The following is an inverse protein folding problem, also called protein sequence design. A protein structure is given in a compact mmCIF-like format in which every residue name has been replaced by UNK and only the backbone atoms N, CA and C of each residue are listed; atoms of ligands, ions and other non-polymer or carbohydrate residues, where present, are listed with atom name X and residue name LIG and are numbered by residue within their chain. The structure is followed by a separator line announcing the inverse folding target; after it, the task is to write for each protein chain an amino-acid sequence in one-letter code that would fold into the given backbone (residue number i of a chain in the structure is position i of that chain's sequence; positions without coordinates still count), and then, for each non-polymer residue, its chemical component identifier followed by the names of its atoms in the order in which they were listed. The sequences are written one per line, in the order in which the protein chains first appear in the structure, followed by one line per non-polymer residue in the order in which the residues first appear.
data_IF_706282492878
#
_entry.id   IF_706282492878
#
_cell.length_a   1.000
_cell.length_b   1.000
_cell.length_c   1.000
_cell.angle_alpha   90.00
_cell.angle_beta   90.00
_cell.angle_gamma   90.00
#
_symmetry.space_group_name_H-M   'P 1'
#
loop_
_entity.id
_entity.type
_entity.pdbx_description
1 polymer ?
#
# COMPACT_ATOMS: atom_id res chain seq x y z
N UNK A 1 -24.32 10.06 6.73
CA UNK A 1 -25.00 11.40 6.07
C UNK A 1 -23.77 11.61 5.31
N UNK A 2 -22.35 11.95 5.40
CA UNK A 2 -21.11 12.38 4.52
C UNK A 2 -20.77 11.47 3.20
N UNK A 3 -20.93 10.03 3.76
CA UNK A 3 -20.47 8.86 3.21
C UNK A 3 -21.41 8.84 1.60
N UNK A 4 -23.15 8.78 2.19
CA UNK A 4 -23.64 8.71 1.57
C UNK A 4 -23.92 9.49 -0.10
N UNK A 5 -23.93 10.73 0.88
CA UNK A 5 -23.71 11.80 -0.26
C UNK A 5 -22.70 11.84 -1.21
N UNK A 6 -21.04 11.53 -0.99
CA UNK A 6 -20.16 11.06 -1.64
C UNK A 6 -20.31 10.17 -3.01
N UNK A 7 -20.63 8.81 -1.91
CA UNK A 7 -21.04 7.97 -3.02
C UNK A 7 -22.65 8.26 -4.38
N UNK A 8 -23.38 8.99 -3.73
CA UNK A 8 -24.33 9.48 -4.65
C UNK A 8 -23.79 10.43 -5.39
N UNK A 9 -23.06 11.52 -5.05
CA UNK A 9 -22.70 12.37 -6.25
C UNK A 9 -21.65 11.89 -6.54
N UNK A 10 -20.85 11.06 -6.13
CA UNK A 10 -19.69 10.23 -6.81
C UNK A 10 -18.58 12.00 -6.77
N UNK A 11 -18.81 12.70 -5.83
CA UNK A 11 -17.55 13.66 -5.31
C UNK A 11 -16.61 12.63 -4.30
N UNK A 12 -15.24 13.25 -4.23
CA UNK A 12 -14.26 12.50 -3.35
C UNK A 12 -13.95 13.56 -2.40
N UNK A 13 -14.20 14.70 -2.65
CA UNK A 13 -13.90 15.74 -1.40
C UNK A 13 -14.92 16.77 -1.20
N UNK A 14 -15.03 16.96 0.16
CA UNK A 14 -16.33 17.55 0.74
C UNK A 14 -15.66 18.66 1.46
N UNK A 15 -14.94 20.15 1.02
CA UNK A 15 -15.27 21.31 1.99
C UNK A 15 -16.33 21.25 3.38
N UNK A 16 -15.70 21.48 4.49
CA UNK A 16 -15.77 21.73 5.76
C UNK A 16 -16.07 23.30 6.07
N UNK A 17 -17.51 23.59 6.58
CA UNK A 17 -17.77 24.99 6.56
C UNK A 17 -17.87 25.37 7.65
N UNK A 18 -17.67 26.32 8.48
CA UNK A 18 -18.11 26.95 10.20
C UNK A 18 -19.63 27.99 9.83
N UNK A 19 -20.11 27.85 10.80
CA UNK A 19 -21.15 28.63 10.45
C UNK A 19 -21.37 30.09 9.89
N UNK A 20 -20.17 30.76 9.65
CA UNK A 20 -20.18 31.85 8.64
C UNK A 20 -19.78 31.45 6.92
N UNK A 21 -20.04 30.12 6.76
CA UNK A 21 -19.32 29.74 5.61
C UNK A 21 -18.08 30.15 5.26
N UNK A 22 -17.17 29.81 6.37
CA UNK A 22 -15.71 29.84 6.04
C UNK A 22 -15.07 28.65 5.97
N UNK A 23 -14.35 28.25 4.84
CA UNK A 23 -13.80 26.80 4.82
C UNK A 23 -12.71 26.63 5.94
N UNK A 24 -12.75 25.62 6.88
CA UNK A 24 -12.11 25.28 8.14
C UNK A 24 -11.64 23.86 7.92
N UNK A 25 -12.24 22.93 7.41
CA UNK A 25 -11.31 22.10 6.73
C UNK A 25 -11.87 20.73 5.15
N UNK A 26 -11.31 19.99 4.77
CA UNK A 26 -11.52 19.41 3.97
C UNK A 26 -11.86 17.55 4.41
N UNK A 27 -13.18 17.03 3.92
CA UNK A 27 -12.94 15.80 3.99
C UNK A 27 -12.55 14.88 2.67
N UNK A 28 -12.01 13.78 3.07
CA UNK A 28 -11.37 13.17 1.48
C UNK A 28 -12.38 11.81 2.04
N UNK A 29 -12.99 11.26 0.50
CA UNK A 29 -13.43 9.54 0.51
C UNK A 29 -12.42 8.75 1.29
N UNK A 30 -11.37 9.08 0.99
CA UNK A 30 -10.23 8.04 1.50
C UNK A 30 -9.92 7.97 2.96
N UNK A 31 -10.56 9.19 4.12
CA UNK A 31 -10.56 9.45 5.18
C UNK A 31 -11.66 9.03 5.77
N UNK A 32 -12.82 9.13 4.75
CA UNK A 32 -14.41 8.28 5.36
C UNK A 32 -14.79 6.83 5.55
N UNK A 33 -13.89 6.53 4.18
CA UNK A 33 -14.10 5.24 3.66
C UNK A 33 -13.63 4.60 5.14
N UNK A 34 -14.75 3.73 6.04
CA UNK A 34 -14.13 2.62 6.83
C UNK A 34 -13.34 2.04 5.84
N UNK A 35 -12.18 1.86 6.07
CA UNK A 35 -11.27 0.48 5.27
C UNK A 35 -12.27 -0.83 5.70
N UNK A 36 -12.56 -1.42 4.75
CA UNK A 36 -13.46 -2.73 5.01
C UNK A 36 -11.88 -3.52 5.50
N UNK A 37 -12.13 -4.04 6.42
CA UNK A 37 -10.88 -4.82 7.01
C UNK A 37 -11.51 -6.10 6.54
N UNK A 38 -10.55 -6.66 5.77
CA UNK A 38 -10.61 -8.14 4.60
C UNK A 38 -9.63 -8.84 4.99
N UNK A 39 -10.61 -10.20 6.01
CA UNK A 39 -10.33 -11.49 6.39
C UNK A 39 -9.05 -11.88 5.39
N UNK A 40 -9.24 -12.17 4.17
CA UNK A 40 -8.63 -12.68 3.28
C UNK A 40 -6.96 -12.49 3.31
N UNK A 41 -6.60 -13.31 2.79
CA UNK A 41 -5.22 -13.69 3.05
C UNK A 41 -4.88 -13.38 1.42
N UNK A 42 -3.86 -12.07 1.21
CA UNK A 42 -3.24 -11.78 -0.33
C UNK A 42 -2.30 -12.62 -0.49
N UNK A 43 -1.70 -13.18 -1.52
CA UNK A 43 -0.86 -14.33 -1.60
C UNK A 43 0.13 -13.04 -2.82
N UNK A 44 0.93 -12.76 -2.58
CA UNK A 44 1.47 -11.78 -3.43
C UNK A 44 2.88 -12.95 -4.14
N UNK A 45 2.89 -13.50 -5.51
CA UNK A 45 3.85 -14.10 -6.38
C UNK A 45 5.34 -13.25 -6.50
N UNK A 46 6.15 -13.63 -5.82
CA UNK A 46 7.36 -12.81 -5.86
C UNK A 46 8.47 -13.58 -6.78
N UNK A 47 8.42 -14.34 -6.67
CA UNK A 47 9.55 -15.66 -7.17
C UNK A 47 10.43 -15.98 -8.84
N UNK A 48 9.67 -14.70 -9.12
CA UNK A 48 10.47 -14.80 -11.07
C UNK A 48 11.24 -14.15 -11.16
N UNK A 49 12.23 -14.66 -12.29
CA UNK A 49 13.87 -14.21 -11.88
C UNK A 49 13.67 -13.30 -12.95
N UNK A 50 12.68 -12.25 -13.72
CA UNK A 50 12.69 -10.99 -14.45
C UNK A 50 13.89 -10.75 -15.36
N UNK A 51 14.15 -12.11 -15.84
CA UNK A 51 15.08 -11.83 -16.77
C UNK A 51 14.39 -11.04 -18.39
N UNK A 52 13.40 -10.68 -18.22
CA UNK A 52 12.79 -9.32 -19.49
C UNK A 52 13.67 -8.32 -19.14
N UNK A 53 13.84 -8.16 -17.68
CA UNK A 53 14.74 -6.63 -17.47
C UNK A 53 16.03 -6.28 -16.87
N UNK A 54 16.36 -7.65 -17.59
CA UNK A 54 17.96 -7.68 -17.91
C UNK A 54 18.68 -6.48 -18.42
N UNK A 55 20.00 -5.28 -17.70
CA UNK A 55 20.55 -6.29 -16.25
C UNK A 55 19.94 -5.91 -15.15
N UNK A 56 18.95 -5.12 -15.05
CA UNK A 56 18.47 -4.53 -13.80
C UNK A 56 18.18 -5.22 -12.69
N UNK A 57 17.83 -6.92 -12.91
CA UNK A 57 17.11 -7.75 -12.04
C UNK A 57 18.35 -8.78 -12.11
N UNK A 58 19.37 -8.80 -12.55
CA UNK A 58 20.61 -9.62 -12.39
C UNK A 58 20.89 -9.83 -10.91
N UNK A 59 21.31 -9.11 -10.14
CA UNK A 59 21.60 -8.77 -8.44
C UNK A 59 20.23 -8.45 -7.80
N UNK A 60 19.46 -8.56 -8.16
CA UNK A 60 18.22 -7.93 -7.70
C UNK A 60 17.16 -8.78 -8.30
N UNK A 61 15.85 -9.10 -7.41
CA UNK A 61 14.46 -9.50 -7.85
C UNK A 61 13.80 -8.62 -8.25
N UNK A 62 13.15 -9.11 -9.08
CA UNK A 62 11.97 -7.40 -10.11
C UNK A 62 10.87 -6.93 -8.72
N UNK A 63 10.38 -7.14 -7.78
CA UNK A 63 9.60 -7.17 -6.79
C UNK A 63 10.57 -5.85 -5.95
N UNK A 64 11.76 -5.90 -5.90
CA UNK A 64 12.64 -5.00 -5.29
C UNK A 64 13.43 -3.77 -6.09
N UNK A 65 13.14 -3.69 -7.44
CA UNK A 65 13.68 -2.85 -7.65
C UNK A 65 13.01 -1.55 -7.47
N UNK A 66 13.44 -0.58 -7.40
CA UNK A 66 12.94 1.01 -6.42
C UNK A 66 11.98 1.80 -7.48
N UNK A 67 11.13 2.40 -7.00
CA UNK A 67 10.22 3.46 -7.71
C UNK A 67 10.11 4.27 -6.62
N UNK A 68 10.32 5.51 -6.92
CA UNK A 68 10.54 6.90 -5.78
C UNK A 68 11.82 6.63 -4.88
N UNK A 69 12.37 5.44 -5.04
CA UNK A 69 13.16 5.40 -3.52
C UNK A 69 12.84 3.91 -2.90
N UNK A 70 11.44 3.65 -3.24
CA UNK A 70 10.78 2.71 -2.62
C UNK A 70 10.43 1.02 -3.47
N UNK A 71 10.99 -0.02 -2.79
CA UNK A 71 10.78 -1.32 -3.76
C UNK A 71 9.20 -1.20 -3.88
N UNK A 72 9.00 -1.77 -5.37
CA UNK A 72 7.57 -2.04 -6.25
C UNK A 72 6.95 -2.99 -5.35
N UNK A 73 7.32 -4.04 -4.61
CA UNK A 73 6.81 -4.91 -3.42
C UNK A 73 6.43 -4.34 -2.78
N UNK A 74 6.67 -3.17 -2.03
CA UNK A 74 6.01 -2.60 -0.80
C UNK A 74 5.36 -1.27 -1.35
N UNK A 75 5.17 -0.27 -2.20
CA UNK A 75 4.04 -0.34 -2.74
C UNK A 75 3.31 -0.58 -2.81
N UNK A 76 3.15 -2.11 -3.49
CA UNK A 76 2.11 -3.27 -3.48
C UNK A 76 1.36 -3.35 -2.34
N UNK A 77 2.05 -3.55 -1.12
CA UNK A 77 1.88 -3.82 -0.23
C UNK A 77 0.76 -3.13 0.96
N UNK A 78 1.72 -1.71 1.01
CA UNK A 78 0.84 -0.50 1.28
C UNK A 78 -0.70 -0.07 0.27
N UNK A 79 -0.66 -0.28 -1.00
CA UNK A 79 -1.40 0.20 -1.41
C UNK A 79 -3.04 -1.11 -0.87
N UNK A 80 -2.59 -2.28 -1.31
CA UNK A 80 -2.99 -3.18 -0.60
C UNK A 80 -3.69 -2.85 0.59
N UNK A 81 -2.92 -2.82 1.93
CA UNK A 81 -3.20 -2.08 2.83
C UNK A 81 -3.64 -1.31 2.85
N UNK A 82 -3.95 -0.25 2.22
CA UNK A 82 -4.88 1.27 2.47
C UNK A 82 -6.37 0.40 1.75
N UNK A 83 -6.24 -0.72 1.41
CA UNK A 83 -7.63 -0.85 0.50
C UNK A 83 -8.57 -2.38 1.65
N UNK A 84 -7.60 -2.32 2.96
CA UNK A 84 -7.74 -2.96 3.96
C UNK A 84 -7.83 -4.42 4.21
N UNK A 85 -6.80 -4.70 3.40
CA UNK A 85 -5.89 -6.27 3.47
C UNK A 85 -5.07 -5.91 4.56
N UNK A 86 -4.80 -6.85 5.12
CA UNK A 86 -3.58 -7.11 6.57
C UNK A 86 -3.24 -8.46 6.98
N UNK A 87 -3.21 -9.16 5.62
CA UNK A 87 -2.56 -11.02 5.76
C UNK A 87 -2.13 -11.11 4.66
N UNK A 88 -0.54 -10.87 4.36
CA UNK A 88 0.16 -11.16 3.58
C UNK A 88 0.56 -12.40 3.49
N UNK A 89 1.12 -13.31 2.04
CA UNK A 89 1.80 -14.05 1.93
C UNK A 89 2.87 -13.39 0.38
N UNK A 90 4.18 -13.46 1.19
CA UNK A 90 4.59 -13.53 -0.27
C UNK A 90 5.70 -14.90 -0.69
N UNK A 91 4.92 -14.84 -1.91
CA UNK A 91 5.78 -16.60 -2.40
C UNK A 91 7.21 -16.08 -3.00
N UNK A 92 8.86 -16.32 -2.29
CA UNK A 92 9.80 -16.00 -2.76
C UNK A 92 10.24 -16.98 -3.37
N UNK A 93 11.53 -16.90 -4.22
CA UNK A 93 11.98 -18.00 -5.22
C UNK A 93 13.59 -17.25 -5.27
N UNK A 94 13.87 -17.32 -7.00
CA UNK A 94 14.53 -16.35 -7.72
C UNK A 94 15.19 -15.08 -6.50
N UNK A 95 16.14 -15.09 -5.79
CA UNK A 95 16.98 -14.09 -5.43
C UNK A 95 16.30 -13.72 -3.91
N UNK A 96 14.86 -14.56 -3.47
CA UNK A 96 14.63 -14.16 -2.76
C UNK A 96 14.77 -13.93 -0.88
N UNK A 97 16.10 -14.38 -0.42
CA UNK A 97 17.06 -13.71 0.29
C UNK A 97 16.79 -12.70 0.48
N UNK A 98 17.22 -11.46 -0.23
CA UNK A 98 16.83 -10.09 -0.60
C UNK A 98 15.41 -9.97 -0.20
N UNK A 99 14.24 -10.15 -0.57
CA UNK A 99 13.39 -9.64 -0.41
C UNK A 99 13.04 -10.17 1.54
N UNK A 100 13.43 -11.07 2.04
CA UNK A 100 12.75 -11.67 3.27
C UNK A 100 13.92 -10.80 4.19
N UNK A 101 15.39 -10.25 3.81
CA UNK A 101 16.01 -9.61 5.02
C UNK A 101 15.74 -8.00 4.53
N UNK A 102 14.88 -7.34 3.93
CA UNK A 102 14.47 -6.20 3.24
C UNK A 102 13.04 -5.95 4.30
N UNK A 103 12.15 -7.46 4.35
CA UNK A 103 10.92 -7.16 5.33
C UNK A 103 11.28 -7.26 6.94
N UNK A 104 12.11 -8.20 7.42
CA UNK A 104 12.65 -8.50 8.16
C UNK A 104 13.24 -7.58 9.03
N UNK A 105 14.19 -6.74 8.25
CA UNK A 105 14.62 -5.24 8.61
C UNK A 105 13.85 -4.37 8.87
N UNK A 106 12.76 -4.09 7.42
CA UNK A 106 11.41 -2.97 7.59
C UNK A 106 10.47 -3.33 9.18
N UNK A 107 9.89 -5.01 9.24
CA UNK A 107 9.57 -5.03 10.19
C UNK A 107 10.04 -4.49 11.79
N UNK A 108 11.46 -4.82 11.78
CA UNK A 108 11.64 -4.53 13.31
C UNK A 108 11.86 -3.20 13.31
N UNK A 109 12.27 -2.08 12.47
CA UNK A 109 12.03 -0.51 12.93
C UNK A 109 10.67 0.11 12.95
N UNK A 110 9.55 -0.98 12.05
CA UNK A 110 8.10 -0.34 12.65
C UNK A 110 8.07 -1.02 14.08
N UNK A 111 8.04 -2.03 14.49
CA UNK A 111 8.66 -2.36 16.04
C UNK A 111 9.07 -1.59 17.16
N UNK A 112 10.51 -1.18 16.38
CA UNK A 112 10.83 0.15 17.58
C UNK A 112 10.08 1.34 17.73
N UNK A 113 9.33 1.87 16.74
CA UNK A 113 8.61 3.25 17.17
C UNK A 113 7.50 2.80 17.55
N UNK A 114 6.98 1.78 18.25
CA UNK A 114 5.74 1.68 19.19
C UNK A 114 6.39 1.44 20.68
#
# INVERSE_FOLDING_TARGET
EILKLMNDTKILQIPIVDRNNFVIGLQLWDDISVQAKYSNIMVIMAGGKGSRLHPQTENRPKPMLLVAGIPILEHIIKRARSQGFNHFIIAINYLGEIIEKYFNSTLADELSEL
#
